data_IF_404775307831
#
_entry.id   IF_404775307831
#
_cell.length_a   1.000
_cell.length_b   1.000
_cell.length_c   1.000
_cell.angle_alpha   90.00
_cell.angle_beta   90.00
_cell.angle_gamma   90.00
#
_symmetry.space_group_name_H-M   'P 1'
#
loop_
_entity.id
_entity.type
_entity.pdbx_description
1 polymer ?
#
# COMPACT_ATOMS: atom_id res chain seq x y z
N UNK A 1 1.36 -28.85 17.59
CA UNK A 1 1.85 -27.87 18.37
C UNK A 1 1.87 -26.62 17.39
N UNK A 2 1.23 -25.84 18.69
CA UNK A 2 0.69 -24.64 18.39
C UNK A 2 1.98 -23.60 18.31
N UNK A 3 1.83 -22.76 16.82
CA UNK A 3 2.94 -21.85 16.71
C UNK A 3 2.30 -20.61 17.78
N UNK A 4 3.57 -20.52 18.35
CA UNK A 4 3.13 -19.33 19.36
C UNK A 4 3.05 -17.63 18.42
N UNK A 5 2.81 -17.54 16.79
CA UNK A 5 2.51 -16.60 16.31
C UNK A 5 1.39 -15.93 16.15
N UNK A 6 1.39 -14.79 16.21
CA UNK A 6 0.16 -13.99 15.98
C UNK A 6 0.68 -12.89 15.19
N UNK A 7 -0.12 -12.61 14.18
CA UNK A 7 -0.39 -11.72 12.51
C UNK A 7 0.11 -10.49 13.46
N UNK A 8 0.73 -9.97 12.81
CA UNK A 8 0.54 -8.13 13.48
C UNK A 8 -0.55 -7.08 13.89
N UNK A 9 -1.44 -7.37 12.28
CA UNK A 9 -2.70 -6.70 12.18
C UNK A 9 -3.62 -7.43 13.68
N UNK A 10 -3.85 -8.68 14.14
CA UNK A 10 -4.23 -8.78 15.62
C UNK A 10 -3.71 -7.75 16.64
N UNK A 11 -3.08 -7.07 16.47
CA UNK A 11 -1.72 -6.49 18.03
C UNK A 11 -3.10 -5.45 18.87
N UNK A 12 -3.69 -4.78 18.33
CA UNK A 12 -4.80 -4.02 19.01
C UNK A 12 -5.86 -4.65 19.33
N UNK A 13 -6.40 -5.91 18.94
CA UNK A 13 -7.44 -7.00 19.73
C UNK A 13 -6.61 -7.29 20.77
N UNK A 14 -5.40 -7.94 20.97
CA UNK A 14 -4.12 -8.56 21.21
C UNK A 14 -4.07 -7.28 22.96
N UNK A 15 -4.02 -6.43 22.32
CA UNK A 15 -3.40 -5.21 23.59
C UNK A 15 -5.22 -4.77 24.78
N UNK A 16 -6.72 -5.02 23.59
CA UNK A 16 -7.83 -4.62 23.94
C UNK A 16 -8.33 -5.79 25.35
N UNK A 17 -7.97 -7.03 24.44
CA UNK A 17 -7.99 -8.30 25.21
C UNK A 17 -7.53 -8.30 26.55
N UNK A 18 -5.76 -8.05 26.35
CA UNK A 18 -4.89 -8.00 27.58
C UNK A 18 -5.62 -7.02 28.92
N UNK A 19 -5.78 -6.28 28.06
CA UNK A 19 -6.09 -4.54 29.19
C UNK A 19 -7.64 -5.03 29.93
N UNK A 20 -8.71 -5.62 29.42
CA UNK A 20 -9.77 -5.92 29.91
C UNK A 20 -9.65 -7.25 31.22
N UNK A 21 -8.35 -7.84 30.34
CA UNK A 21 -7.75 -9.27 31.18
C UNK A 21 -6.88 -8.27 32.34
N UNK A 22 -6.53 -7.18 32.86
CA UNK A 22 -5.35 -6.92 33.51
C UNK A 22 -4.18 -7.07 33.21
N UNK A 23 -3.63 -7.74 31.89
CA UNK A 23 -2.52 -8.44 31.83
C UNK A 23 -1.48 -7.46 31.27
N UNK A 24 -0.21 -7.41 31.53
CA UNK A 24 0.78 -6.49 31.06
C UNK A 24 1.20 -6.73 29.55
N UNK A 25 1.33 -6.50 28.25
CA UNK A 25 1.53 -6.91 27.32
C UNK A 25 3.07 -6.25 27.55
N UNK A 26 4.14 -6.76 26.70
CA UNK A 26 5.79 -6.02 26.62
C UNK A 26 5.62 -6.59 25.13
N UNK A 27 5.29 -5.35 23.82
CA UNK A 27 5.44 -5.63 22.42
C UNK A 27 7.02 -4.76 22.43
N UNK A 28 7.97 -5.83 21.78
CA UNK A 28 9.34 -5.84 21.35
C UNK A 28 9.35 -5.64 19.79
N UNK A 29 8.89 -4.60 19.33
CA UNK A 29 8.42 -4.25 17.96
C UNK A 29 8.89 -2.82 17.71
N UNK A 30 9.94 -2.98 16.55
CA UNK A 30 10.36 -1.91 16.04
C UNK A 30 9.42 -0.72 15.15
N UNK A 31 8.90 0.15 15.37
CA UNK A 31 8.01 0.46 14.67
C UNK A 31 8.69 1.41 13.64
N UNK A 32 7.76 0.37 12.33
CA UNK A 32 8.48 0.75 11.23
C UNK A 32 7.72 1.98 10.72
N UNK A 33 6.82 2.87 11.00
CA UNK A 33 5.94 4.39 10.78
C UNK A 33 7.13 5.44 10.80
N UNK A 34 7.09 6.31 10.61
CA UNK A 34 7.25 7.58 10.52
C UNK A 34 6.98 8.69 11.25
N UNK A 35 7.46 9.53 11.80
CA UNK A 35 6.73 10.45 12.43
C UNK A 35 7.15 11.80 11.54
N UNK A 36 5.76 11.94 11.28
CA UNK A 36 5.33 13.04 9.96
C UNK A 36 4.35 14.36 11.16
N UNK A 37 4.68 15.35 10.24
CA UNK A 37 4.24 16.33 10.41
C UNK A 37 3.07 16.52 9.30
N UNK A 38 1.81 17.28 10.11
CA UNK A 38 1.08 18.06 8.40
C UNK A 38 1.30 18.82 8.24
N UNK A 39 2.23 19.81 8.26
CA UNK A 39 2.90 20.80 7.94
C UNK A 39 3.68 20.42 6.81
N UNK A 40 4.69 18.82 7.08
CA UNK A 40 5.15 18.41 5.72
C UNK A 40 4.51 17.79 4.78
N UNK A 41 3.21 16.76 5.30
CA UNK A 41 1.80 16.62 4.21
C UNK A 41 1.53 17.50 3.95
N UNK A 42 1.22 18.52 4.13
CA UNK A 42 0.28 19.98 2.90
C UNK A 42 1.24 20.35 2.38
N UNK A 43 2.45 20.24 2.49
CA UNK A 43 3.63 20.59 1.37
C UNK A 43 3.70 19.88 0.71
N UNK A 44 4.15 18.28 0.40
CA UNK A 44 3.88 17.18 -0.64
C UNK A 44 2.78 17.40 -1.10
N UNK A 45 1.55 17.21 -0.38
CA UNK A 45 0.28 17.72 -1.34
C UNK A 45 0.28 18.78 -2.31
N UNK A 46 0.67 19.95 -1.77
CA UNK A 46 1.09 21.24 -2.92
C UNK A 46 2.01 21.51 -4.09
N UNK A 47 3.19 19.95 -3.26
CA UNK A 47 3.93 20.06 -4.98
C UNK A 47 3.39 19.25 -5.83
N UNK A 48 2.54 18.00 -5.56
CA UNK A 48 2.18 17.11 -5.97
C UNK A 48 0.88 17.97 -7.44
N UNK A 49 0.54 19.06 -6.76
CA UNK A 49 0.14 20.06 -7.22
C UNK A 49 -1.35 19.20 -8.49
N UNK A 50 -2.17 18.30 -7.76
CA UNK A 50 -2.90 17.26 -8.23
C UNK A 50 -4.01 17.77 -9.56
N UNK A 51 -4.28 16.81 -10.18
CA UNK A 51 -5.18 17.31 -11.46
C UNK A 51 -5.64 15.58 -11.58
N UNK A 52 -7.26 16.36 -12.17
CA UNK A 52 -8.02 14.80 -12.63
C UNK A 52 -8.86 15.35 -13.64
N UNK A 53 -8.43 14.58 -15.20
CA UNK A 53 -9.22 14.72 -16.33
C UNK A 53 -9.24 16.63 -16.47
N UNK A 54 -7.61 17.35 -16.77
CA UNK A 54 -7.24 18.33 -16.98
C UNK A 54 -7.31 19.56 -16.04
N UNK A 55 -8.24 19.20 -14.66
CA UNK A 55 -8.74 19.80 -13.58
C UNK A 55 -8.24 20.25 -12.60
N UNK A 56 -7.58 21.03 -12.29
CA UNK A 56 -6.90 21.02 -10.79
C UNK A 56 -7.78 20.23 -9.28
N UNK A 57 -7.37 19.02 -8.93
CA UNK A 57 -8.10 18.45 -7.59
C UNK A 57 -7.77 18.87 -6.39
N UNK A 58 -7.83 18.83 -5.24
CA UNK A 58 -7.85 19.10 -3.77
C UNK A 58 -8.24 17.70 -3.33
N UNK A 59 -6.67 17.13 -2.38
CA UNK A 59 -7.06 15.98 -1.53
C UNK A 59 -8.41 16.71 -0.38
N UNK A 60 -9.11 15.62 -0.13
CA UNK A 60 -9.82 15.45 0.80
C UNK A 60 -9.33 15.14 2.21
N UNK A 61 -10.24 15.86 3.24
CA UNK A 61 -9.58 15.65 4.73
C UNK A 61 -9.28 14.27 5.12
N UNK A 62 -10.10 13.12 4.93
CA UNK A 62 -10.14 12.04 5.22
C UNK A 62 -9.43 11.32 4.18
N UNK A 63 -8.85 11.51 3.43
CA UNK A 63 -7.67 11.20 2.36
C UNK A 63 -6.58 11.56 2.83
N UNK A 64 -6.30 12.64 3.13
CA UNK A 64 -5.30 13.47 3.86
C UNK A 64 -4.75 12.50 4.97
N UNK A 65 -6.12 12.34 5.98
CA UNK A 65 -5.61 11.37 6.96
C UNK A 65 -5.19 9.92 7.22
N UNK A 66 -5.74 9.28 6.01
CA UNK A 66 -5.34 8.18 5.16
C UNK A 66 -4.08 7.80 5.00
N UNK A 67 -3.46 9.09 4.22
CA UNK A 67 -2.14 9.48 3.91
C UNK A 67 -1.26 9.54 5.33
N UNK A 68 -1.51 10.09 6.06
CA UNK A 68 -0.73 10.78 7.79
C UNK A 68 -0.63 9.02 8.20
N UNK A 69 -1.91 8.72 8.17
CA UNK A 69 -2.09 7.09 9.09
C UNK A 69 -1.13 5.96 8.73
N UNK A 70 -1.00 5.73 7.03
CA UNK A 70 -0.33 4.88 6.67
C UNK A 70 0.84 5.33 6.80
N UNK A 71 1.61 6.67 6.74
CA UNK A 71 3.13 6.83 6.88
C UNK A 71 3.25 6.80 8.47
N UNK A 72 2.61 6.83 9.08
CA UNK A 72 2.96 6.84 10.71
C UNK A 72 2.88 5.86 11.17
N UNK A 73 2.09 4.63 10.77
CA UNK A 73 2.14 3.02 10.93
C UNK A 73 3.09 2.26 10.10
N UNK A 74 3.66 2.69 9.24
CA UNK A 74 4.35 1.57 7.85
C UNK A 74 3.18 0.53 7.65
N UNK A 75 2.49 -0.07 8.26
CA UNK A 75 1.74 -1.20 7.74
C UNK A 75 0.44 -0.79 8.63
N UNK A 76 -0.53 -0.74 7.83
CA UNK A 76 -2.02 -0.40 7.96
C UNK A 76 -3.04 -0.97 6.81
N UNK A 77 -4.05 -1.16 7.06
CA UNK A 77 -5.28 -1.66 6.16
C UNK A 77 -6.02 -0.40 6.10
N UNK A 78 -6.61 0.06 5.30
CA UNK A 78 -6.84 1.93 5.11
C UNK A 78 -8.65 1.55 4.34
N UNK A 79 -9.96 1.85 5.34
CA UNK A 79 -10.98 1.76 5.07
C UNK A 79 -11.13 2.46 4.65
N UNK A 80 -11.50 2.01 3.00
CA UNK A 80 -11.68 3.39 1.84
C UNK A 80 -12.88 2.69 0.96
N UNK A 81 -14.51 3.43 1.07
CA UNK A 81 -15.77 2.86 0.07
C UNK A 81 -15.13 3.21 -1.36
N UNK A 82 -15.94 2.28 -2.05
CA UNK A 82 -15.75 2.77 -3.55
C UNK A 82 -16.18 4.24 -3.84
N UNK A 83 -15.46 4.60 -4.70
CA UNK A 83 -15.67 6.09 -4.97
C UNK A 83 -14.85 7.28 -3.81
N UNK A 84 -14.25 6.93 -3.24
CA UNK A 84 -13.77 7.68 -2.20
C UNK A 84 -12.36 7.87 -2.30
N UNK A 85 -11.63 7.67 -3.64
CA UNK A 85 -10.55 8.11 -4.22
C UNK A 85 -8.99 7.07 -4.14
N UNK A 86 -9.29 5.86 -3.39
CA UNK A 86 -8.40 5.00 -3.15
C UNK A 86 -6.89 4.72 -4.54
N UNK A 87 -7.38 5.59 -5.22
CA UNK A 87 -6.04 5.57 -5.86
C UNK A 87 -5.06 6.58 -5.91
N UNK A 88 -5.85 7.77 -5.30
CA UNK A 88 -5.18 9.11 -5.16
C UNK A 88 -4.26 8.99 -3.94
N UNK A 89 -5.24 8.28 -2.96
CA UNK A 89 -4.62 8.42 -1.28
C UNK A 89 -3.25 7.53 -1.65
N UNK A 90 -3.45 5.91 -2.94
CA UNK A 90 -2.00 5.38 -3.04
C UNK A 90 -1.03 6.20 -4.14
N UNK A 91 -1.45 6.78 -4.97
CA UNK A 91 -0.57 7.99 -6.20
C UNK A 91 0.30 8.82 -4.56
N UNK A 92 -0.54 9.38 -3.84
CA UNK A 92 0.24 10.21 -3.00
C UNK A 92 1.60 9.47 -2.22
N UNK A 93 0.74 8.59 -1.52
CA UNK A 93 1.74 7.30 -0.60
C UNK A 93 3.16 7.18 -1.32
N UNK A 94 2.54 6.78 -2.57
CA UNK A 94 3.78 6.24 -3.93
C UNK A 94 4.68 7.75 -3.95
N UNK A 95 3.85 8.76 -4.25
CA UNK A 95 5.05 9.80 -4.51
C UNK A 95 5.84 10.01 -3.57
N UNK A 96 5.21 9.73 -1.78
CA UNK A 96 6.01 10.11 -0.85
C UNK A 96 7.68 9.08 -0.52
N UNK A 97 7.07 8.13 -0.82
CA UNK A 97 7.95 6.80 -0.79
C UNK A 97 9.06 6.99 -1.98
N UNK A 98 8.63 7.79 -3.28
CA UNK A 98 9.00 7.55 -4.22
C UNK A 98 10.53 8.85 -4.07
N UNK A 99 10.18 9.96 -3.63
CA UNK A 99 11.02 11.13 -2.74
C UNK A 99 12.31 10.48 -1.85
N UNK A 100 11.72 9.30 -0.80
CA UNK A 100 13.00 8.57 -0.09
C UNK A 100 13.37 7.38 -1.02
N UNK A 101 13.06 7.38 -1.96
CA UNK A 101 14.10 6.54 -2.81
C UNK A 101 14.02 4.93 -2.83
N UNK A 102 12.23 4.72 -2.61
CA UNK A 102 11.83 3.30 -2.11
C UNK A 102 11.37 2.60 -3.16
N UNK A 103 11.42 1.63 -3.34
CA UNK A 103 11.21 0.73 -4.36
C UNK A 103 9.95 -0.12 -3.83
N UNK A 104 8.76 0.31 -4.78
CA UNK A 104 7.48 0.03 -4.14
C UNK A 104 6.62 -0.95 -5.62
N UNK A 105 6.35 -2.07 -4.86
CA UNK A 105 5.16 -2.67 -5.63
C UNK A 105 3.71 -2.63 -5.31
N UNK A 106 2.27 -2.54 -6.20
CA UNK A 106 0.94 -2.06 -6.13
C UNK A 106 1.06 -3.64 -6.44
N UNK A 107 -0.22 -4.40 -5.79
CA UNK A 107 -1.12 -5.73 -6.05
C UNK A 107 -2.56 -5.26 -6.41
N UNK A 108 -2.83 -5.44 -7.81
CA UNK A 108 -4.37 -4.79 -7.73
C UNK A 108 -4.77 -6.45 -8.07
N UNK A 109 -6.52 -6.65 -8.43
CA UNK A 109 -6.90 -7.76 -8.33
C UNK A 109 -7.15 -8.54 -9.99
N UNK A 110 -7.39 -7.53 -10.66
CA UNK A 110 -7.59 -7.41 -12.40
C UNK A 110 -6.50 -7.20 -13.49
N UNK A 111 -6.21 -7.40 -14.27
CA UNK A 111 -5.92 -6.29 -15.22
C UNK A 111 -6.17 -5.15 -15.71
N UNK A 112 -7.62 -4.85 -15.71
CA UNK A 112 -8.24 -3.89 -15.97
C UNK A 112 -7.53 -2.70 -14.80
N UNK A 113 -7.77 -3.24 -13.91
CA UNK A 113 -7.45 -2.51 -12.40
C UNK A 113 -5.79 -2.25 -12.81
N UNK A 114 -4.79 -2.58 -13.19
CA UNK A 114 -3.33 -2.21 -13.50
C UNK A 114 -3.42 -0.80 -14.30
N UNK A 115 -4.12 -1.09 -15.32
CA UNK A 115 -4.55 -0.18 -16.74
C UNK A 115 -4.88 0.80 -16.13
N UNK A 116 -5.86 0.51 -15.16
CA UNK A 116 -6.65 2.02 -14.65
C UNK A 116 -5.90 2.79 -13.58
N UNK A 117 -5.08 2.24 -12.62
CA UNK A 117 -3.95 2.90 -12.25
C UNK A 117 -3.25 3.59 -12.80
N UNK A 118 -2.77 2.82 -13.42
CA UNK A 118 -1.56 3.12 -14.35
C UNK A 118 -2.00 4.54 -14.95
N UNK A 119 -2.82 4.87 -15.65
CA UNK A 119 -3.66 5.75 -16.01
C UNK A 119 -4.07 6.94 -15.13
N UNK A 120 -4.72 6.81 -13.79
CA UNK A 120 -5.06 7.54 -13.05
C UNK A 120 -3.87 8.63 -12.31
N UNK A 121 -2.40 7.33 -12.15
CA UNK A 121 -1.06 7.90 -11.85
C UNK A 121 -0.55 9.24 -13.45
N UNK A 122 -1.08 8.60 -14.06
CA UNK A 122 -0.62 9.63 -15.35
C UNK A 122 -1.35 10.83 -15.30
N UNK A 123 -2.49 10.64 -14.85
CA UNK A 123 -3.68 11.87 -14.77
C UNK A 123 -3.66 13.07 -13.80
N UNK A 124 -3.17 12.59 -12.14
CA UNK A 124 -2.64 12.95 -11.18
C UNK A 124 -1.09 13.51 -11.46
N UNK A 125 -0.48 13.18 -11.90
CA UNK A 125 0.78 13.97 -12.01
C UNK A 125 1.13 14.90 -13.32
N UNK A 126 -0.07 15.07 -14.17
CA UNK A 126 -0.12 15.77 -15.25
C UNK A 126 0.56 16.79 -15.29
N UNK A 127 0.30 17.60 -14.50
CA UNK A 127 0.91 19.08 -13.99
C UNK A 127 2.51 19.37 -13.37
N UNK A 128 3.23 18.06 -13.08
CA UNK A 128 4.51 17.75 -12.54
C UNK A 128 5.26 17.27 -13.51
N UNK A 129 6.60 17.68 -13.47
CA UNK A 129 7.79 16.27 -13.95
C UNK A 129 7.70 15.31 -13.45
N UNK A 130 6.44 14.20 -13.39
CA UNK A 130 6.95 13.12 -12.60
C UNK A 130 6.13 12.05 -13.79
N UNK A 131 7.02 11.60 -14.71
CA UNK A 131 6.88 10.74 -15.65
C UNK A 131 6.33 9.47 -15.50
N UNK A 132 4.89 9.03 -15.46
CA UNK A 132 4.34 7.21 -15.19
C UNK A 132 5.35 6.46 -15.81
N UNK A 133 5.52 6.53 -17.18
CA UNK A 133 6.62 5.87 -18.08
C UNK A 133 7.75 5.06 -17.79
N UNK A 134 8.25 6.32 -16.98
CA UNK A 134 9.21 6.16 -16.54
C UNK A 134 9.42 5.43 -14.65
N UNK A 135 8.64 5.77 -14.25
CA UNK A 135 8.56 5.40 -12.98
C UNK A 135 7.90 4.13 -12.85
N UNK A 136 6.88 3.83 -13.63
CA UNK A 136 5.89 2.92 -13.52
C UNK A 136 6.32 1.92 -14.52
N UNK A 137 6.27 0.86 -14.08
CA UNK A 137 6.52 -0.92 -14.94
C UNK A 137 5.08 -1.67 -14.49
N UNK A 138 4.27 -2.00 -15.52
CA UNK A 138 3.31 -2.99 -15.23
C UNK A 138 3.25 -4.38 -15.56
N UNK A 139 2.83 -5.51 -14.63
CA UNK A 139 3.22 -6.37 -15.26
C UNK A 139 1.81 -7.52 -14.78
N UNK A 140 1.77 -7.75 -15.91
CA UNK A 140 0.28 -9.10 -16.07
C UNK A 140 0.81 -10.21 -17.46
N UNK A 141 -0.57 -10.37 -17.81
CA UNK A 141 -0.13 -11.78 -18.96
C UNK A 141 -0.07 -10.55 -19.89
N UNK A 142 0.94 -11.72 -21.27
CA UNK A 142 1.60 -10.65 -22.31
C UNK A 142 2.55 -9.65 -21.51
N UNK A 143 2.89 -8.98 -20.68
CA UNK A 143 3.87 -8.09 -20.43
C UNK A 143 5.21 -8.40 -19.91
N UNK A 144 6.13 -7.68 -20.16
CA UNK A 144 7.42 -7.80 -19.20
C UNK A 144 7.01 -7.89 -18.31
N UNK A 145 8.34 -9.43 -17.34
CA UNK A 145 8.39 -8.94 -15.80
C UNK A 145 9.19 -8.87 -15.29
N UNK A 146 9.87 -7.85 -15.79
CA UNK A 146 10.86 -7.02 -15.49
C UNK A 146 10.80 -6.28 -14.23
N UNK A 147 11.19 -6.12 -12.73
CA UNK A 147 11.20 -5.33 -11.71
C UNK A 147 11.83 -4.05 -11.39
N UNK A 148 13.13 -3.88 -12.65
CA UNK A 148 13.79 -2.60 -12.59
C UNK A 148 13.37 -1.57 -12.35
N UNK A 149 12.10 -0.95 -13.00
CA UNK A 149 11.44 0.16 -12.53
C UNK A 149 11.21 0.79 -10.98
N UNK A 150 11.13 1.57 -10.37
CA UNK A 150 10.89 2.42 -9.08
C UNK A 150 9.62 1.64 -8.40
N UNK A 151 8.44 1.73 -9.12
CA UNK A 151 6.99 1.42 -8.95
C UNK A 151 6.29 0.52 -9.77
N UNK A 152 6.47 -1.08 -9.83
CA UNK A 152 5.91 -2.34 -10.00
C UNK A 152 4.57 -2.09 -9.95
N UNK A 153 3.34 -2.00 -10.22
CA UNK A 153 1.75 -2.28 -10.59
C UNK A 153 1.76 -3.64 -11.53
N UNK A 154 1.22 -4.82 -10.52
CA UNK A 154 0.76 -5.77 -11.19
C UNK A 154 -0.78 -6.32 -10.12
N UNK A 155 -1.18 -7.34 -11.35
CA UNK A 155 -2.08 -8.59 -10.93
C UNK A 155 -1.24 -9.37 -9.48
N UNK A 156 -2.00 -9.76 -8.34
CA UNK A 156 -1.29 -10.94 -7.84
C UNK A 156 -1.21 -12.27 -8.50
N UNK A 157 -1.76 -12.62 -9.40
CA UNK A 157 -1.83 -14.04 -10.38
C UNK A 157 -0.67 -13.89 -11.15
N UNK A 158 -0.20 -12.45 -11.92
CA UNK A 158 1.32 -12.39 -12.36
C UNK A 158 2.38 -13.03 -11.77
N UNK A 159 2.37 -12.32 -10.58
CA UNK A 159 3.69 -12.28 -9.71
C UNK A 159 3.80 -13.36 -8.46
N UNK A 160 2.85 -14.31 -7.84
CA UNK A 160 2.32 -15.01 -6.84
C UNK A 160 3.52 -16.37 -6.80
N UNK A 161 3.73 -16.48 -8.42
CA UNK A 161 4.80 -17.55 -8.32
C UNK A 161 6.69 -17.56 -8.92
N UNK A 162 6.25 -15.95 -8.30
CA UNK A 162 8.11 -14.81 -8.52
C UNK A 162 9.12 -16.20 -7.47
N UNK A 163 9.89 -16.13 -7.17
CA UNK A 163 10.80 -16.67 -6.53
C UNK A 163 11.05 -15.03 -5.13
N UNK A 164 11.37 -15.91 -3.73
CA UNK A 164 11.34 -15.10 -2.72
C UNK A 164 12.53 -13.45 -3.33
N UNK A 165 13.55 -13.72 -3.58
CA UNK A 165 14.34 -12.81 -4.44
C UNK A 165 13.70 -12.11 -4.92
N UNK A 166 12.93 -12.00 -5.88
CA UNK A 166 11.92 -11.28 -6.90
C UNK A 166 11.10 -10.18 -5.87
N UNK A 167 10.99 -10.57 -4.72
CA UNK A 167 10.12 -9.76 -4.04
C UNK A 167 11.11 -9.03 -2.83
N UNK A 168 12.06 -9.45 -2.94
CA UNK A 168 12.60 -8.87 -1.17
C UNK A 168 13.46 -7.56 -2.14
N UNK A 169 13.50 -7.27 -2.94
CA UNK A 169 13.87 -5.89 -3.66
C UNK A 169 13.01 -4.68 -3.25
N UNK A 170 11.86 -4.67 -2.74
CA UNK A 170 10.87 -3.95 -2.92
C UNK A 170 10.96 -3.58 -0.96
N UNK A 171 10.99 -2.06 -0.98
CA UNK A 171 10.30 -1.80 0.21
C UNK A 171 9.08 -0.92 0.43
N UNK A 172 8.11 -1.25 -0.02
CA UNK A 172 6.86 -0.71 0.25
C UNK A 172 6.28 -1.94 -0.78
N UNK A 173 4.93 -2.57 0.22
CA UNK A 173 4.10 -2.82 -0.56
C UNK A 173 2.64 -2.34 -0.49
N UNK A 174 1.80 -1.97 -1.62
CA UNK A 174 0.21 -1.38 -1.61
C UNK A 174 -0.68 -2.62 -1.93
N UNK A 175 -1.52 -3.09 -1.29
CA UNK A 175 -2.45 -3.76 -1.86
C UNK A 175 -3.83 -3.22 -1.62
N UNK A 176 -4.15 -2.85 -3.34
CA UNK A 176 -5.74 -2.64 -3.69
C UNK A 176 -7.26 -3.81 -3.52
N UNK A 177 -7.90 -3.27 -3.08
CA UNK A 177 -8.95 -4.09 -3.01
C UNK A 177 -8.52 -5.30 -1.50
N UNK A 178 -8.03 -5.04 -0.86
CA UNK A 178 -7.65 -6.19 -0.05
C UNK A 178 -8.68 -7.44 0.92
N UNK A 179 -9.75 -6.97 0.72
CA UNK A 179 -10.72 -8.21 0.70
C UNK A 179 -10.87 -9.09 0.09
N UNK A 180 -10.41 -9.04 -1.18
CA UNK A 180 -10.23 -10.25 -2.24
C UNK A 180 -8.67 -10.96 -1.64
N UNK A 181 -8.05 -10.54 -0.82
CA UNK A 181 -6.90 -10.95 -0.62
C UNK A 181 -7.19 -12.71 0.30
N UNK A 182 -8.53 -13.47 0.06
CA UNK A 182 -8.54 -14.44 1.07
C UNK A 182 -8.08 -15.42 0.27
N UNK A 183 -7.42 -15.64 -1.06
CA UNK A 183 -7.05 -16.48 -1.86
C UNK A 183 -5.55 -17.10 -1.30
N UNK A 184 -5.67 -18.12 -1.16
CA UNK A 184 -4.52 -19.15 -0.60
C UNK A 184 -2.74 -18.68 -1.47
N UNK A 185 -3.20 -18.28 -2.90
CA UNK A 185 -1.87 -17.59 -3.74
C UNK A 185 -2.06 -16.16 -2.87
N UNK A 186 -2.88 -15.06 -2.54
CA UNK A 186 -1.81 -13.91 -1.79
C UNK A 186 -1.49 -14.50 -0.46
N UNK A 187 -2.04 -14.81 -0.02
CA UNK A 187 -1.03 -15.34 1.20
C UNK A 187 0.23 -16.02 1.50
N UNK A 188 0.49 -16.65 0.17
CA UNK A 188 1.82 -17.15 -0.16
C UNK A 188 2.50 -16.19 -0.92
N UNK A 189 1.93 -14.95 -1.45
CA UNK A 189 2.78 -13.74 -1.80
C UNK A 189 2.89 -13.09 -0.43
N UNK A 190 2.33 -12.67 0.12
CA UNK A 190 2.82 -11.97 1.71
C UNK A 190 3.41 -12.85 2.30
N UNK A 191 3.74 -14.33 2.28
CA UNK A 191 4.37 -15.01 3.17
C UNK A 191 6.21 -14.50 2.80
N UNK A 192 6.09 -14.39 1.37
CA UNK A 192 7.46 -14.01 0.32
C UNK A 192 7.48 -12.20 0.30
N UNK A 193 6.76 -11.43 1.34
CA UNK A 193 7.58 -10.37 1.75
C UNK A 193 8.50 -9.71 2.67
N UNK A 194 9.07 -10.87 3.58
CA UNK A 194 9.67 -10.82 4.57
C UNK A 194 10.70 -9.71 5.10
N UNK A 195 11.21 -8.94 3.77
CA UNK A 195 11.83 -7.92 3.65
C UNK A 195 11.30 -6.63 3.23
N UNK A 196 9.96 -6.56 2.86
CA UNK A 196 9.12 -5.40 2.90
C UNK A 196 8.48 -4.87 4.32
N UNK A 197 8.79 -3.23 4.72
CA UNK A 197 8.57 -3.24 5.92
C UNK A 197 6.89 -2.53 6.04
N UNK A 198 7.08 -1.73 4.45
CA UNK A 198 6.12 -0.80 4.52
C UNK A 198 5.19 -2.18 3.48
N UNK A 199 3.84 -1.83 4.55
CA UNK A 199 2.63 -2.49 4.01
C UNK A 199 1.31 -2.02 3.77
N UNK A 200 0.79 -1.48 3.07
CA UNK A 200 -0.66 -0.64 3.14
C UNK A 200 -1.44 -1.34 2.23
N UNK A 201 -2.56 -1.75 3.20
CA UNK A 201 -4.09 -2.42 2.28
C UNK A 201 -5.01 -1.07 2.22
N UNK A 202 -5.89 -1.35 1.22
CA UNK A 202 -7.12 -0.31 0.76
C UNK A 202 -8.16 -1.20 0.51
N UNK A 203 -9.24 -0.80 1.03
CA UNK A 203 -10.69 -2.06 1.12
C UNK A 203 -11.75 -1.02 1.17
N UNK A 204 -12.67 -1.51 0.38
CA UNK A 204 -14.27 -0.83 0.35
C UNK A 204 -14.79 -1.47 2.23
N UNK A 205 -14.69 -2.75 1.94
CA UNK A 205 -15.62 -3.80 2.95
C UNK A 205 -14.46 -4.18 4.07
N UNK A 206 -14.92 -3.90 5.25
CA UNK A 206 -14.27 -4.41 6.59
C UNK A 206 -14.73 -6.22 6.65
N UNK A 207 -14.00 -6.87 6.14
CA UNK A 207 -14.03 -8.28 6.52
C UNK A 207 -13.20 -8.79 7.92
N UNK A 208 -13.45 -9.00 9.13
CA UNK A 208 -13.09 -9.25 9.78
C UNK A 208 -11.50 -10.83 9.36
N UNK A 209 -11.89 -11.27 8.84
CA UNK A 209 -11.49 -12.41 8.28
C UNK A 209 -9.93 -12.34 7.57
N UNK A 210 -9.80 -10.69 7.10
CA UNK A 210 -8.66 -9.94 6.55
C UNK A 210 -7.35 -9.54 7.47
N UNK A 211 -7.18 -10.39 8.50
CA UNK A 211 -6.27 -9.40 9.39
C UNK A 211 -4.72 -10.38 9.18
N UNK A 212 -4.90 -10.66 8.02
CA UNK A 212 -3.27 -11.14 7.23
C UNK A 212 -2.62 -10.22 6.86
N UNK A 213 -2.56 -9.22 6.70
CA UNK A 213 -1.73 -8.03 6.36
C UNK A 213 -1.00 -7.55 7.12
#
# INVERSE_FOLDING_TARGET
MYTRELYLGLLDYLKEFADQLEYKIKIDMEDVGEPISSTYINNLIQELNLQSNGRQIEIRDYQLDAVSQAIRKGRTLLLSPTGSGKSLIIFTLVHYHSKLGRKQLIVVPTTSLVEQMYGDFADYASAIEWDVSKNCHRIYSGKEKSNEAPIVISTWQSIYKFPKSWFDSFDVIYGDEAHLFKAKSLTTLMDKLTQTPYRIGTTGTLDLSLIHI
#
